data_IF_903042994195
#
_entry.id   IF_903042994195
#
_cell.length_a   1.000
_cell.length_b   1.000
_cell.length_c   1.000
_cell.angle_alpha   90.00
_cell.angle_beta   90.00
_cell.angle_gamma   90.00
#
_symmetry.space_group_name_H-M   'P 1'
#
loop_
_entity.id
_entity.type
_entity.pdbx_description
1 polymer ?
#
# COMPACT_ATOMS: atom_id res chain seq x y z
N UNK A 1 -2.93 -10.90 0.17
CA UNK A 1 -1.00 -9.91 0.75
C UNK A 1 -0.34 -9.53 -0.30
N UNK A 2 0.44 -8.62 -0.47
CA UNK A 2 1.30 -8.27 -1.55
C UNK A 2 2.91 -8.05 -0.89
N UNK A 3 3.81 -8.57 -1.91
CA UNK A 3 4.81 -9.70 -1.17
C UNK A 3 5.65 -9.04 -2.03
N UNK A 4 7.10 -8.45 -1.68
CA UNK A 4 8.26 -8.52 -2.99
C UNK A 4 9.61 -9.72 -2.34
N UNK A 5 10.05 -9.85 -3.27
CA UNK A 5 11.86 -10.33 -2.98
C UNK A 5 12.51 -10.39 -1.31
N UNK A 6 12.70 -8.84 -1.49
CA UNK A 6 12.88 -8.33 -0.19
C UNK A 6 12.23 -7.24 0.85
N UNK A 7 13.11 -6.77 1.35
CA UNK A 7 12.31 -5.30 2.06
C UNK A 7 13.29 -4.58 2.37
N UNK A 8 14.25 -4.00 1.39
CA UNK A 8 14.59 -3.30 1.12
C UNK A 8 13.77 -1.73 0.75
N UNK A 9 14.65 -0.68 0.62
CA UNK A 9 13.95 0.89 0.37
C UNK A 9 12.96 0.59 -1.42
N UNK A 10 14.06 -0.33 -2.13
CA UNK A 10 13.77 -0.28 -3.64
C UNK A 10 12.22 -1.44 -3.64
N UNK A 11 12.47 -2.04 -2.68
CA UNK A 11 11.34 -3.22 -2.42
C UNK A 11 10.27 -2.63 -2.01
N UNK A 12 10.01 -1.46 -0.74
CA UNK A 12 9.08 -1.08 -0.64
C UNK A 12 8.40 0.01 -1.61
N UNK A 13 9.42 0.63 -2.50
CA UNK A 13 8.84 1.88 -3.78
C UNK A 13 8.34 0.77 -4.72
N UNK A 14 9.16 -0.41 -5.01
CA UNK A 14 8.61 -1.48 -6.02
C UNK A 14 6.71 -1.77 -5.75
N UNK A 15 6.69 -1.89 -4.14
CA UNK A 15 5.78 -2.89 -3.17
C UNK A 15 4.36 -1.63 -3.61
N UNK A 16 5.01 0.03 -3.79
CA UNK A 16 4.00 0.58 -3.53
C UNK A 16 3.67 0.97 -4.85
N UNK A 17 4.27 0.75 -5.86
CA UNK A 17 3.73 0.84 -7.39
C UNK A 17 2.78 -0.36 -7.94
N UNK A 18 3.13 -1.26 -7.49
CA UNK A 18 2.11 -2.62 -7.49
C UNK A 18 1.13 -2.39 -6.81
N UNK A 19 0.68 -1.95 -5.55
CA UNK A 19 -0.26 -1.88 -4.41
C UNK A 19 -1.26 -0.37 -5.64
N UNK A 20 -0.79 0.42 -5.71
CA UNK A 20 -1.57 1.16 -7.21
C UNK A 20 -2.13 0.86 -8.22
N UNK A 21 -1.63 0.25 -8.70
CA UNK A 21 -2.15 -0.79 -9.92
C UNK A 21 -3.35 -1.90 -9.19
N UNK A 22 -2.98 -2.31 -7.88
CA UNK A 22 -4.12 -3.53 -7.21
C UNK A 22 -5.47 -2.41 -6.80
N UNK A 23 -5.61 -1.38 -6.14
CA UNK A 23 -6.25 -0.65 -5.78
C UNK A 23 -7.13 0.24 -6.91
N UNK A 24 -6.32 0.58 -7.91
CA UNK A 24 -6.77 1.24 -9.12
C UNK A 24 -7.48 0.33 -9.58
N UNK A 25 -7.30 -1.16 -9.80
CA UNK A 25 -8.26 -2.28 -10.82
C UNK A 25 -9.00 -2.75 -9.57
N UNK A 26 -9.09 -2.98 -8.38
CA UNK A 26 -9.57 -2.95 -7.39
C UNK A 26 -11.54 -2.29 -7.58
N UNK A 27 -11.16 -0.77 -7.47
CA UNK A 27 -11.39 0.04 -7.84
C UNK A 27 -13.09 0.07 -8.32
N UNK A 28 -12.10 -0.11 -9.90
CA UNK A 28 -13.26 -0.24 -11.25
C UNK A 28 -13.97 -1.48 -11.25
N UNK A 29 -13.46 -2.40 -10.48
CA UNK A 29 -14.58 -3.82 -9.99
C UNK A 29 -15.69 -2.83 -8.87
N UNK A 30 -15.68 -1.88 -8.48
CA UNK A 30 -16.61 -1.72 -7.76
C UNK A 30 -15.96 -2.06 -5.62
N UNK A 31 -15.32 -2.19 -6.12
CA UNK A 31 -14.44 -2.52 -4.31
C UNK A 31 -13.79 -1.50 -4.03
N UNK A 32 -14.04 -1.61 -2.51
CA UNK A 32 -12.86 -0.90 -1.44
C UNK A 32 -12.10 -1.36 -0.46
N UNK A 33 -10.88 -0.93 -0.65
CA UNK A 33 -10.06 -1.59 0.08
C UNK A 33 -9.60 -0.75 1.71
N UNK A 34 -9.27 -1.90 2.47
CA UNK A 34 -8.78 -1.35 3.77
C UNK A 34 -7.98 -2.18 3.90
N UNK A 35 -6.72 -1.71 5.21
CA UNK A 35 -5.81 -2.05 5.47
C UNK A 35 -5.35 -2.66 6.63
N UNK A 36 -4.66 -3.74 7.32
CA UNK A 36 -4.56 -4.61 8.57
C UNK A 36 -2.74 -4.73 8.49
N UNK A 37 -2.09 -3.61 8.37
CA UNK A 37 -0.65 -3.79 8.74
C UNK A 37 -0.29 -3.28 9.76
N UNK A 38 -0.62 -3.34 11.13
CA UNK A 38 0.12 -3.06 12.25
C UNK A 38 0.75 -4.31 12.79
N UNK A 39 0.44 -5.66 12.17
CA UNK A 39 1.21 -7.14 12.47
C UNK A 39 2.42 -6.79 11.47
N UNK A 40 2.49 -6.20 10.36
CA UNK A 40 3.73 -6.37 9.60
C UNK A 40 4.84 -5.53 10.48
N UNK A 41 4.96 -4.56 11.48
CA UNK A 41 5.45 -3.77 12.14
C UNK A 41 6.78 -4.20 12.81
N UNK A 42 5.98 -5.64 13.17
CA UNK A 42 6.45 -6.42 13.82
C UNK A 42 7.42 -7.74 13.23
N UNK A 43 8.66 -8.27 13.36
CA UNK A 43 8.99 -9.49 12.55
C UNK A 43 8.55 -10.65 12.64
N UNK A 44 8.44 -11.04 14.09
CA UNK A 44 7.50 -12.34 14.37
C UNK A 44 5.96 -11.85 13.79
N UNK A 45 5.31 -11.31 13.84
CA UNK A 45 3.67 -10.96 13.67
C UNK A 45 4.11 -11.13 12.17
N UNK A 46 5.37 -10.39 11.59
CA UNK A 46 5.13 -10.38 9.89
C UNK A 46 5.12 -12.15 9.26
N UNK A 47 6.06 -12.56 9.86
CA UNK A 47 6.33 -14.06 9.88
C UNK A 47 5.21 -14.84 9.87
N UNK A 48 4.40 -14.59 10.50
CA UNK A 48 2.96 -15.37 10.94
C UNK A 48 2.35 -15.32 9.97
N UNK A 49 2.19 -13.98 9.55
CA UNK A 49 1.35 -13.67 8.21
C UNK A 49 1.60 -14.31 7.12
N UNK A 50 3.27 -14.19 6.77
CA UNK A 50 3.89 -14.74 5.35
C UNK A 50 3.19 -16.28 5.28
N UNK A 51 3.43 -16.93 6.91
CA UNK A 51 3.18 -18.69 6.80
C UNK A 51 1.79 -19.11 6.69
N UNK A 52 0.94 -17.95 6.75
CA UNK A 52 -0.65 -18.18 7.37
C UNK A 52 -1.34 -17.76 6.23
N UNK A 53 -0.39 -16.54 5.24
CA UNK A 53 -0.95 -16.90 3.62
C UNK A 53 -0.61 -17.85 2.60
N UNK A 54 0.54 -18.64 3.24
CA UNK A 54 1.25 -19.56 2.36
C UNK A 54 2.02 -19.07 1.11
N UNK A 55 2.45 -17.11 1.11
CA UNK A 55 2.67 -17.15 -0.04
C UNK A 55 4.47 -16.20 0.45
N UNK A 56 5.09 -16.97 -0.86
CA UNK A 56 6.64 -16.29 -0.46
C UNK A 56 6.76 -14.92 -0.89
N UNK A 57 8.14 -14.79 -0.25
CA UNK A 57 8.54 -13.14 -0.43
C UNK A 57 8.29 -12.51 1.09
N UNK A 58 8.70 -11.36 1.19
CA UNK A 58 8.60 -9.89 2.46
C UNK A 58 7.16 -9.71 1.69
N UNK A 59 6.29 -10.04 3.31
CA UNK A 59 5.39 -9.26 3.27
C UNK A 59 5.19 -7.91 3.30
N UNK A 60 4.46 -7.12 2.20
CA UNK A 60 4.58 -5.83 2.33
C UNK A 60 3.06 -4.66 2.72
N UNK A 61 2.25 -5.70 2.46
CA UNK A 61 0.46 -5.07 2.67
C UNK A 61 -0.01 -5.86 3.05
N UNK A 62 -1.08 -6.54 3.88
CA UNK A 62 -2.30 -6.86 4.18
C UNK A 62 -3.53 -6.10 3.94
N UNK A 63 -3.83 -6.42 2.66
CA UNK A 63 -5.15 -5.60 2.18
C UNK A 63 -6.57 -6.34 1.98
N UNK A 64 -7.77 -6.27 2.54
CA UNK A 64 -9.25 -6.65 2.64
C UNK A 64 -10.05 -5.66 1.68
N UNK A 65 -10.74 -6.64 0.70
CA UNK A 65 -11.34 -6.03 -0.43
C UNK A 65 -13.04 -6.12 0.47
N UNK A 66 -13.43 -5.29 0.28
CA UNK A 66 -15.43 -5.61 -0.02
C UNK A 66 -16.15 -4.86 -0.98
N UNK A 67 -17.21 -4.61 -0.59
CA UNK A 67 -18.06 -3.61 -1.18
C UNK A 67 -19.25 -2.52 -0.22
N UNK A 68 -19.07 -1.82 -0.47
CA UNK A 68 -19.77 -0.96 0.90
C UNK A 68 -20.01 0.67 -0.02
N UNK A 69 -21.40 1.46 0.73
CA UNK A 69 -21.70 2.57 0.35
C UNK A 69 -21.02 3.34 1.13
N UNK A 70 -19.81 3.37 2.02
CA UNK A 70 -19.35 4.24 2.24
C UNK A 70 -18.16 5.43 1.16
N UNK A 71 -18.82 6.43 1.54
CA UNK A 71 -17.91 7.18 0.22
C UNK A 71 -17.37 8.71 0.40
N UNK A 72 -17.08 8.25 1.79
CA UNK A 72 -16.30 9.68 2.62
C UNK A 72 -14.96 9.74 1.94
N UNK A 73 -14.76 10.39 1.38
CA UNK A 73 -13.29 10.89 0.74
C UNK A 73 -12.26 11.43 2.43
N UNK A 74 -11.11 10.65 2.35
CA UNK A 74 -10.56 11.40 3.49
C UNK A 74 -9.47 12.35 2.64
N UNK A 75 -9.47 13.54 3.68
CA UNK A 75 -8.86 15.10 3.30
C UNK A 75 -7.30 14.65 2.58
N UNK A 76 -7.18 15.40 1.62
CA UNK A 76 -5.83 15.79 1.15
C UNK A 76 -4.80 17.31 1.80
N UNK A 77 -3.61 16.83 1.60
CA UNK A 77 -2.61 18.10 1.49
C UNK A 77 -2.78 18.94 0.73
N UNK A 78 -2.87 20.02 0.14
CA UNK A 78 -3.09 20.77 -0.93
C UNK A 78 -1.64 20.68 -1.90
N UNK A 79 -1.60 20.98 -3.30
CA UNK A 79 -0.61 20.30 -3.46
C UNK A 79 0.40 21.27 -3.34
N UNK A 80 0.51 22.46 -3.30
CA UNK A 80 1.31 23.11 -3.19
C UNK A 80 2.53 23.16 -1.66
N UNK A 81 1.72 22.69 -0.68
CA UNK A 81 2.34 21.94 0.41
C UNK A 81 3.16 20.63 0.58
N UNK A 82 3.42 20.19 -0.97
CA UNK A 82 4.35 19.00 -1.43
C UNK A 82 4.93 18.67 -2.57
N UNK A 83 4.53 19.89 -3.62
CA UNK A 83 4.90 19.90 -4.85
C UNK A 83 5.99 21.31 -4.28
N UNK A 84 7.52 21.53 -4.79
CA UNK A 84 8.36 22.71 -4.85
C UNK A 84 8.96 22.42 -6.20
N UNK A 85 8.74 23.72 -6.54
CA UNK A 85 9.25 23.89 -8.02
C UNK A 85 11.07 24.51 -7.56
N UNK A 86 11.43 24.20 -8.35
CA UNK A 86 13.22 25.16 -8.31
C UNK A 86 13.21 25.95 -8.88
N UNK A 87 13.11 27.20 -9.05
CA UNK A 87 12.96 28.54 -9.60
C UNK A 87 14.48 28.54 -9.99
N UNK A 88 15.14 28.09 -11.40
CA UNK A 88 16.42 28.45 -11.60
C UNK A 88 15.77 30.11 -11.63
N UNK A 89 17.09 30.75 -11.00
CA UNK A 89 17.49 32.06 -11.19
C UNK A 89 18.10 32.38 -12.51
N UNK A 90 18.26 33.10 -13.25
CA UNK A 90 18.87 33.48 -14.59
C UNK A 90 19.98 34.81 -14.09
#
# INVERSE_FOLDING_TARGET
MLSTGGDTRADQVAAGIALERVLLTATRDDLKASFLNQPLEFDDLRRTVQQTTGKPGFAQMVIRFGHSTVTATTPRRPVEAVVHTRTEEL
#
